data_IF_743535787943
#
_entry.id   IF_743535787943
#
_cell.length_a   1.000
_cell.length_b   1.000
_cell.length_c   1.000
_cell.angle_alpha   90.00
_cell.angle_beta   90.00
_cell.angle_gamma   90.00
#
_symmetry.space_group_name_H-M   'P 1'
#
loop_
_entity.id
_entity.type
_entity.pdbx_description
1 polymer ?
#
# COMPACT_ATOMS: atom_id res chain seq x y z
N UNK A 1 21.30 10.95 -11.11
CA UNK A 1 20.73 10.77 -9.85
C UNK A 1 19.13 10.72 -10.36
N UNK A 2 18.57 11.03 -11.98
CA UNK A 2 17.59 10.45 -12.54
C UNK A 2 16.81 9.16 -12.62
N UNK A 3 18.43 8.19 -13.20
CA UNK A 3 18.02 6.86 -12.95
C UNK A 3 18.17 6.50 -11.66
N UNK A 4 18.56 6.46 -10.64
CA UNK A 4 18.66 5.96 -9.39
C UNK A 4 17.14 6.73 -9.06
N UNK A 5 16.97 7.66 -9.14
CA UNK A 5 15.17 8.17 -8.70
C UNK A 5 14.15 7.03 -9.43
N UNK A 6 14.25 6.84 -10.34
CA UNK A 6 13.34 5.43 -11.15
C UNK A 6 13.61 4.49 -10.74
N UNK A 7 15.10 3.92 -10.62
CA UNK A 7 15.08 2.33 -9.66
C UNK A 7 14.45 2.19 -8.46
N UNK A 8 14.66 3.49 -7.60
CA UNK A 8 14.06 3.58 -6.36
C UNK A 8 12.59 3.71 -6.10
N UNK A 9 12.16 4.27 -7.16
CA UNK A 9 10.21 4.22 -7.07
C UNK A 9 9.98 3.04 -7.58
N UNK A 10 10.50 2.63 -8.52
CA UNK A 10 10.15 1.63 -9.06
C UNK A 10 9.99 0.16 -8.07
N UNK A 11 11.21 -0.02 -7.81
CA UNK A 11 11.75 -0.97 -6.94
C UNK A 11 10.70 -0.80 -5.51
N UNK A 12 10.47 0.64 -4.60
CA UNK A 12 9.62 0.69 -3.45
C UNK A 12 7.72 -0.10 -4.34
N UNK A 13 7.33 0.42 -5.45
CA UNK A 13 6.53 0.11 -6.26
C UNK A 13 6.05 -1.50 -6.01
N UNK A 14 7.71 -2.18 -6.24
CA UNK A 14 7.57 -3.85 -6.46
C UNK A 14 7.92 -4.20 -5.19
N UNK A 15 7.95 -3.87 -4.17
CA UNK A 15 7.89 -4.38 -2.69
C UNK A 15 6.76 -3.74 -2.26
N UNK A 16 5.78 -3.07 -2.93
CA UNK A 16 4.36 -3.06 -2.07
C UNK A 16 3.78 -3.75 -3.06
N UNK A 17 4.24 -4.23 -4.00
CA UNK A 17 3.15 -4.97 -4.75
C UNK A 17 2.33 -6.00 -4.23
N UNK A 18 2.75 -7.04 -3.08
CA UNK A 18 2.01 -8.00 -2.40
C UNK A 18 0.69 -7.39 -1.43
N UNK A 19 0.69 -6.05 -1.34
CA UNK A 19 -0.87 -5.68 -0.99
C UNK A 19 -2.04 -5.37 -2.36
N UNK A 20 -1.13 -5.26 -3.30
CA UNK A 20 -2.28 -5.27 -4.82
C UNK A 20 -2.46 -6.65 -5.00
N UNK A 21 -2.09 -7.45 -4.62
CA UNK A 21 -1.86 -9.11 -5.14
C UNK A 21 -2.92 -9.57 -4.46
N UNK A 22 -3.47 -9.39 -3.19
CA UNK A 22 -4.30 -10.02 -1.91
C UNK A 22 -5.67 -9.71 -3.02
N UNK A 23 -6.73 -10.36 -2.35
CA UNK A 23 -8.40 -10.41 -2.84
C UNK A 23 -8.70 -9.28 -2.07
N UNK A 24 -10.29 -8.87 -2.28
CA UNK A 24 -10.80 -7.39 -1.89
C UNK A 24 -10.90 -8.16 -0.26
N UNK A 25 -11.72 -9.34 0.08
CA UNK A 25 -11.85 -10.08 1.08
C UNK A 25 -10.29 -9.90 2.36
N UNK A 26 -9.11 -10.47 1.47
CA UNK A 26 -8.12 -10.71 2.33
C UNK A 26 -7.66 -9.32 3.02
N UNK A 27 -7.65 -8.60 1.58
CA UNK A 27 -6.96 -6.70 2.25
C UNK A 27 -8.04 -6.41 2.94
N UNK A 28 -9.36 -6.40 2.92
CA UNK A 28 -10.01 -6.24 4.05
C UNK A 28 -10.17 -6.69 5.36
N UNK A 29 -9.82 -7.89 5.05
CA UNK A 29 -9.37 -8.42 7.13
C UNK A 29 -8.37 -8.07 7.31
N UNK A 30 -7.43 -7.89 6.83
CA UNK A 30 -5.94 -6.90 6.58
C UNK A 30 -6.05 -5.28 7.01
N UNK A 31 -7.55 -4.45 6.74
CA UNK A 31 -7.79 -3.35 7.26
C UNK A 31 -8.10 -3.32 8.37
N UNK A 32 -9.71 -3.77 9.12
CA UNK A 32 -9.71 -4.36 9.95
C UNK A 32 -8.97 -4.79 10.82
N UNK A 33 -8.39 -5.68 10.95
CA UNK A 33 -7.31 -6.25 11.98
C UNK A 33 -5.93 -5.91 12.14
N UNK A 34 -5.77 -4.89 11.32
CA UNK A 34 -4.15 -4.41 10.99
C UNK A 34 -3.11 -5.68 11.19
N UNK A 35 -3.32 -6.75 11.31
CA UNK A 35 -2.45 -7.78 11.06
C UNK A 35 -3.28 -9.07 11.68
N UNK A 36 -2.90 -9.83 10.23
CA UNK A 36 -3.23 -11.37 10.22
C UNK A 36 -2.15 -12.30 10.21
N UNK A 37 -2.46 -13.23 10.83
CA UNK A 37 -1.29 -14.49 10.89
C UNK A 37 -1.18 -14.68 10.12
N UNK A 38 -2.26 -15.08 8.74
CA UNK A 38 -1.80 -16.00 7.81
C UNK A 38 -1.12 -14.98 6.51
N UNK A 39 -0.91 -13.60 6.54
CA UNK A 39 -0.71 -12.65 6.19
C UNK A 39 0.78 -11.68 6.51
N UNK A 40 1.58 -12.45 6.76
CA UNK A 40 2.92 -12.00 7.79
C UNK A 40 3.25 -11.33 6.94
N UNK A 41 3.88 -10.62 5.86
CA UNK A 41 4.63 -9.87 4.81
C UNK A 41 3.27 -8.42 4.61
N UNK A 42 2.43 -8.75 4.09
CA UNK A 42 1.79 -7.72 3.83
C UNK A 42 1.43 -7.23 4.85
N UNK A 43 0.67 -7.84 6.25
CA UNK A 43 0.93 -6.84 7.90
C UNK A 43 1.63 -5.92 7.85
N UNK A 44 2.90 -6.18 7.82
CA UNK A 44 4.03 -5.49 8.17
C UNK A 44 3.74 -3.93 7.12
N UNK A 45 4.10 -4.71 5.68
CA UNK A 45 3.50 -3.77 4.60
C UNK A 45 2.81 -2.84 4.94
N UNK A 46 1.91 -2.99 5.02
CA UNK A 46 0.14 -2.33 5.22
C UNK A 46 0.74 -1.28 6.56
N UNK A 47 0.85 -1.70 8.17
CA UNK A 47 1.68 -0.92 8.55
C UNK A 47 2.30 0.01 8.52
N UNK A 48 3.77 0.19 7.57
CA UNK A 48 4.41 1.07 7.09
C UNK A 48 3.79 2.33 6.48
N UNK A 49 2.71 2.04 6.01
CA UNK A 49 1.59 2.80 5.48
C UNK A 49 1.25 4.03 6.25
N UNK A 50 1.74 5.50 5.78
CA UNK A 50 1.78 6.17 6.71
C UNK A 50 0.06 6.29 7.56
N UNK A 51 -0.92 6.73 8.66
CA UNK A 51 -1.76 6.49 9.07
C UNK A 51 -2.72 7.20 8.35
N UNK A 52 -2.36 8.43 8.08
CA UNK A 52 -3.44 9.76 7.47
C UNK A 52 -3.52 8.69 5.67
N UNK A 53 -2.69 8.16 5.14
CA UNK A 53 -3.20 7.61 3.73
C UNK A 53 -4.39 6.32 4.22
N UNK A 54 -4.03 5.43 5.03
CA UNK A 54 -5.46 4.44 5.50
C UNK A 54 -6.12 5.04 6.23
N UNK A 55 -6.17 5.72 6.48
CA UNK A 55 -7.82 6.44 6.84
C UNK A 55 -8.46 7.26 5.18
N UNK A 56 -7.43 7.88 4.52
CA UNK A 56 -8.23 8.30 3.53
C UNK A 56 -8.97 6.99 2.59
N UNK A 57 -8.17 6.09 2.42
CA UNK A 57 -8.31 4.82 2.03
C UNK A 57 -9.77 4.26 2.28
N UNK A 58 -9.90 4.36 3.95
CA UNK A 58 -11.20 3.74 4.63
C UNK A 58 -12.18 4.50 4.40
N UNK A 59 -11.77 5.71 4.58
CA UNK A 59 -13.13 7.15 4.01
C UNK A 59 -13.58 6.73 3.05
N UNK A 60 -12.73 6.94 1.93
CA UNK A 60 -13.14 6.59 0.32
C UNK A 60 -13.75 5.64 0.46
N UNK A 61 -13.19 3.95 0.80
CA UNK A 61 -13.92 2.61 0.59
C UNK A 61 -15.33 2.32 1.45
N UNK A 62 -15.36 3.66 2.61
CA UNK A 62 -17.03 3.52 3.07
C UNK A 62 -18.32 4.06 2.85
N UNK A 63 -17.46 4.72 1.43
CA UNK A 63 -18.84 5.45 0.86
C UNK A 63 -19.28 4.45 -0.60
N UNK A 64 -18.75 3.25 -0.68
CA UNK A 64 -19.32 2.62 -1.66
C UNK A 64 -19.99 1.20 -0.94
N UNK A 65 -21.03 1.44 -1.40
CA UNK A 65 -21.90 0.15 -1.29
C UNK A 65 -21.26 -1.53 -1.58
N UNK A 66 -20.61 -2.44 -1.16
CA UNK A 66 -20.55 -3.47 -0.60
C UNK A 66 -21.11 -4.66 -1.73
N UNK A 67 -22.26 -3.95 -1.48
CA UNK A 67 -23.44 -4.64 -2.79
C UNK A 67 -23.11 -5.22 -3.68
N UNK A 68 -22.64 -3.35 -4.42
CA UNK A 68 -22.55 -3.18 -5.50
C UNK A 68 -21.59 -3.83 -6.89
N UNK A 69 -22.30 -4.52 -7.58
CA UNK A 69 -21.29 -4.94 -8.56
C UNK A 69 -19.89 -4.75 -8.81
N UNK A 70 -19.95 -2.57 -8.57
CA UNK A 70 -18.71 -2.62 -8.82
C UNK A 70 -17.90 -2.44 -7.54
N UNK A 71 -18.09 -2.91 -6.58
CA UNK A 71 -17.64 -2.60 -4.97
C UNK A 71 -16.09 -3.75 -5.61
N UNK A 72 -16.05 -4.71 -5.76
CA UNK A 72 -14.23 -4.98 -5.68
C UNK A 72 -13.54 -3.96 -6.53
N UNK A 73 -14.14 -3.22 -7.65
CA UNK A 73 -12.97 -2.65 -9.02
C UNK A 73 -12.96 -1.59 -8.24
N UNK A 74 -13.76 -0.87 -7.54
CA UNK A 74 -13.66 0.59 -6.80
C UNK A 74 -12.73 0.37 -5.26
N UNK A 75 -13.11 -0.86 -4.78
CA UNK A 75 -11.91 -0.59 -3.55
C UNK A 75 -10.03 -1.06 -4.49
N UNK A 76 -10.39 -1.56 -5.56
CA UNK A 76 -9.15 -2.12 -6.03
C UNK A 76 -8.34 -0.73 -6.27
N UNK A 77 -9.27 0.08 -7.22
CA UNK A 77 -9.12 1.46 -7.14
C UNK A 77 -8.09 2.59 -6.48
N UNK A 78 -9.24 2.24 -4.90
CA UNK A 78 -8.51 3.35 -3.81
C UNK A 78 -7.21 2.52 -3.56
N UNK A 79 -7.36 1.26 -3.14
CA UNK A 79 -5.71 0.32 -2.86
C UNK A 79 -5.02 0.73 -3.77
N UNK A 80 -5.18 1.39 -5.11
CA UNK A 80 -4.07 1.47 -5.79
C UNK A 80 -3.58 2.80 -5.43
N UNK A 81 -4.65 3.70 -4.98
CA UNK A 81 -4.46 5.24 -4.65
C UNK A 81 -3.77 5.31 -3.36
N UNK A 82 -4.05 4.38 -2.33
CA UNK A 82 -3.47 4.33 -1.05
C UNK A 82 -1.83 4.18 -1.65
N UNK A 83 -1.27 3.15 -2.03
CA UNK A 83 0.10 3.18 -2.24
C UNK A 83 0.76 4.52 -2.87
N UNK A 84 0.14 4.59 -4.32
CA UNK A 84 0.14 5.62 -4.81
C UNK A 84 0.73 7.24 -4.28
N UNK A 85 -0.50 7.40 -3.29
CA UNK A 85 -0.66 9.06 -2.06
C UNK A 85 0.71 8.71 -1.20
N UNK A 86 1.13 7.11 -0.50
CA UNK A 86 2.58 7.59 0.34
C UNK A 86 3.27 7.15 -0.54
N UNK A 87 3.92 6.69 -2.02
CA UNK A 87 5.04 6.70 -2.45
C UNK A 87 5.05 8.37 -2.94
N UNK A 88 4.54 9.00 -3.63
CA UNK A 88 4.50 10.25 -3.87
C UNK A 88 4.62 11.16 -2.84
N UNK A 89 3.92 11.21 -1.77
CA UNK A 89 4.13 11.75 -0.27
C UNK A 89 5.41 11.82 0.38
N UNK A 90 6.55 11.16 -0.40
CA UNK A 90 7.87 10.32 0.38
C UNK A 90 8.75 11.75 -0.22
N UNK A 91 9.95 12.76 0.68
CA UNK A 91 10.81 12.96 0.25
C UNK A 91 11.64 12.04 -0.32
N UNK A 92 12.45 12.74 -1.49
CA UNK A 92 13.79 11.97 -2.06
C UNK A 92 14.86 11.13 -1.16
N UNK A 93 15.38 11.76 -0.17
CA UNK A 93 15.87 11.00 0.85
C UNK A 93 15.09 9.95 1.96
N UNK A 94 14.11 10.08 2.06
CA UNK A 94 13.16 8.92 2.86
C UNK A 94 12.69 7.54 1.84
N UNK A 95 12.82 8.19 0.55
CA UNK A 95 12.33 6.81 -0.22
C UNK A 95 13.53 6.51 -0.78
N UNK A 96 15.07 6.78 -0.76
CA UNK A 96 16.30 6.33 -1.10
C UNK A 96 16.30 5.38 0.57
N UNK A 97 15.91 5.90 1.62
CA UNK A 97 16.23 5.04 2.87
C UNK A 97 15.46 3.73 3.00
N UNK A 98 13.85 4.05 2.65
CA UNK A 98 13.33 3.21 2.88
C UNK A 98 13.57 2.16 1.62
N UNK A 99 13.72 2.23 0.58
CA UNK A 99 14.36 1.69 -0.42
C UNK A 99 15.04 0.74 0.06
N UNK A 100 16.20 0.75 -0.04
CA UNK A 100 17.62 0.33 0.63
C UNK A 100 17.48 -0.50 2.05
N UNK A 101 16.86 0.00 3.19
CA UNK A 101 16.17 -0.62 4.35
C UNK A 101 15.54 -2.32 3.54
N UNK A 102 14.61 -1.80 3.15
CA UNK A 102 13.71 -2.89 2.46
C UNK A 102 14.33 -4.47 1.40
N UNK A 103 15.06 -3.66 0.98
CA UNK A 103 16.42 -4.33 0.37
C UNK A 103 17.66 -5.25 0.85
N UNK A 104 17.47 -4.91 2.34
CA UNK A 104 18.53 -5.38 3.39
C UNK A 104 20.05 -4.95 2.87
N UNK A 105 20.19 -3.55 2.31
CA UNK A 105 21.33 -3.72 1.83
C UNK A 105 21.68 -2.25 2.70
N UNK A 106 21.46 -2.30 3.70
CA UNK A 106 21.82 -1.04 4.60
C UNK A 106 22.91 -1.88 6.52
#
# INVERSE_FOLDING_TARGET
>A
LELQGYRVISGLLEIYGPLLQLTVDEFSELVENERVRRLPIESRLYQKLSTRHRLAYIEAVSKIDRHSSQWPVMEYYYRCRLIQDYISGMTDLYAWDEYRKLMAVE
#
